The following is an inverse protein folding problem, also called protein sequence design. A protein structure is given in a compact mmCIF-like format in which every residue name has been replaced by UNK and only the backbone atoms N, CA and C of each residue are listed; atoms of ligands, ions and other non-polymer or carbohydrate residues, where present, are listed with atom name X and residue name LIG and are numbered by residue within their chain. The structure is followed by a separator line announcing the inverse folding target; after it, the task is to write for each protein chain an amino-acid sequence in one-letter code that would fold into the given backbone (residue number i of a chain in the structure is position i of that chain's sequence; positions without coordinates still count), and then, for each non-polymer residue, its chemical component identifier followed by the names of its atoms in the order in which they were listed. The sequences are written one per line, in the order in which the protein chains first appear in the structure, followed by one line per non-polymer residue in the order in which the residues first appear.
data_IF_489728157141
#
_entry.id   IF_489728157141
#
_cell.length_a   1.000
_cell.length_b   1.000
_cell.length_c   1.000
_cell.angle_alpha   90.00
_cell.angle_beta   90.00
_cell.angle_gamma   90.00
#
_symmetry.space_group_name_H-M   'P 1'
#
loop_
_entity.id
_entity.type
_entity.pdbx_description
1 polymer ?
#
# COMPACT_ATOMS: atom_id res chain seq x y z
N UNK A 1 5.80 -13.70 46.50
CA UNK A 1 5.18 -13.23 45.16
C UNK A 1 7.10 -13.37 44.18
N UNK A 2 6.79 -14.06 43.61
CA UNK A 2 7.80 -13.81 42.16
C UNK A 2 7.49 -13.31 41.19
N UNK A 3 8.51 -11.84 40.99
CA UNK A 3 8.21 -10.70 39.65
C UNK A 3 9.15 -11.06 39.26
N UNK A 4 8.67 -12.30 38.16
CA UNK A 4 9.18 -12.99 36.31
C UNK A 4 10.12 -11.63 35.81
N UNK A 5 11.49 -11.46 35.93
CA UNK A 5 12.13 -10.84 34.95
C UNK A 5 12.37 -11.62 33.57
N UNK A 6 11.20 -11.85 32.94
CA UNK A 6 11.50 -12.04 31.56
C UNK A 6 13.25 -11.66 31.02
N UNK A 7 13.88 -12.92 30.76
CA UNK A 7 14.90 -12.20 30.26
C UNK A 7 14.89 -11.31 28.80
N UNK A 8 14.55 -10.24 28.42
CA UNK A 8 15.09 -9.91 26.98
C UNK A 8 16.29 -10.29 26.45
N UNK A 9 16.54 -11.43 25.57
CA UNK A 9 17.82 -11.04 24.85
C UNK A 9 17.86 -10.06 23.95
N UNK A 10 19.21 -9.44 24.45
CA UNK A 10 19.88 -8.36 23.50
C UNK A 10 19.70 -9.17 21.99
N UNK A 11 19.42 -8.71 21.10
CA UNK A 11 19.27 -9.12 19.98
C UNK A 11 20.93 -8.35 19.76
N UNK A 12 21.83 -9.31 19.77
CA UNK A 12 23.45 -8.65 19.34
C UNK A 12 23.10 -8.09 17.65
N UNK A 13 23.51 -7.24 17.56
CA UNK A 13 23.94 -6.60 16.23
C UNK A 13 24.36 -7.70 14.88
N UNK A 14 23.31 -8.16 14.35
CA UNK A 14 23.67 -9.22 13.46
C UNK A 14 24.48 -8.35 12.57
N UNK A 15 25.66 -8.51 11.94
CA UNK A 15 26.65 -8.20 11.54
C UNK A 15 25.97 -8.57 9.94
N UNK A 16 25.65 -7.54 8.55
CA UNK A 16 25.18 -7.47 7.45
C UNK A 16 25.57 -9.14 6.90
N UNK A 17 24.51 -9.65 6.85
CA UNK A 17 25.32 -11.49 6.35
C UNK A 17 25.98 -11.16 4.86
N UNK A 18 26.99 -11.25 4.46
CA UNK A 18 27.09 -11.01 2.91
C UNK A 18 26.33 -12.56 2.16
N UNK A 19 25.57 -12.01 1.79
CA UNK A 19 24.47 -12.10 0.53
C UNK A 19 25.03 -13.22 -0.29
N UNK A 20 26.51 -12.93 -0.91
CA UNK A 20 27.13 -13.95 -1.97
C UNK A 20 27.59 -14.58 -1.38
N UNK A 21 28.04 -15.24 0.01
CA UNK A 21 28.28 -16.22 0.88
C UNK A 21 27.13 -17.15 0.77
N UNK A 22 26.16 -17.23 0.59
CA UNK A 22 24.90 -17.90 -0.01
C UNK A 22 25.26 -19.06 -1.19
N UNK A 23 24.67 -20.40 -0.92
CA UNK A 23 24.10 -20.97 -2.31
C UNK A 23 24.07 -20.53 -3.58
N UNK A 24 24.47 -20.07 -4.63
CA UNK A 24 23.95 -19.17 -5.63
C UNK A 24 22.79 -19.37 -6.23
N UNK A 25 22.38 -20.70 -6.15
CA UNK A 25 20.98 -20.56 -6.89
C UNK A 25 19.68 -20.25 -6.02
N UNK A 26 20.09 -20.42 -4.38
CA UNK A 26 19.48 -19.48 -3.39
C UNK A 26 19.09 -17.85 -3.48
N UNK A 27 20.73 -17.69 -3.73
CA UNK A 27 20.77 -16.24 -4.03
C UNK A 27 19.78 -15.48 -5.41
N UNK A 28 19.69 -16.17 -6.71
CA UNK A 28 19.29 -16.13 -7.79
C UNK A 28 17.05 -16.10 -7.13
N UNK A 29 16.96 -17.52 -6.50
CA UNK A 29 15.93 -17.25 -6.40
C UNK A 29 15.42 -16.08 -5.29
N UNK A 30 16.26 -15.49 -4.23
CA UNK A 30 16.06 -14.64 -3.47
C UNK A 30 15.94 -13.47 -4.32
N UNK A 31 17.13 -12.81 -5.64
CA UNK A 31 17.17 -12.28 -6.40
C UNK A 31 15.85 -11.87 -6.96
N UNK A 32 15.27 -12.96 -7.60
CA UNK A 32 13.97 -13.06 -8.47
C UNK A 32 12.63 -12.57 -8.00
N UNK A 33 12.53 -12.84 -6.47
CA UNK A 33 11.55 -12.61 -5.05
C UNK A 33 11.10 -11.09 -5.27
N UNK A 34 12.49 -10.35 -4.94
CA UNK A 34 12.48 -9.08 -4.69
C UNK A 34 12.79 -8.10 -6.58
N UNK A 35 12.83 -8.57 -7.45
CA UNK A 35 12.49 -8.13 -8.68
C UNK A 35 11.37 -8.20 -9.54
N UNK A 36 9.72 -8.55 -8.50
CA UNK A 36 9.25 -8.34 -9.20
C UNK A 36 8.27 -7.18 -9.39
N UNK A 37 9.02 -6.16 -10.19
CA UNK A 37 9.00 -5.13 -10.61
C UNK A 37 8.52 -4.70 -11.89
N UNK A 38 7.72 -4.03 -12.34
CA UNK A 38 7.19 -3.58 -14.08
C UNK A 38 7.06 -1.87 -13.98
N UNK A 39 7.70 -1.38 -14.40
CA UNK A 39 7.41 0.25 -15.26
C UNK A 39 6.99 0.04 -16.44
N UNK A 40 5.80 0.89 -16.55
CA UNK A 40 5.55 1.61 -17.56
C UNK A 40 5.60 2.40 -18.42
N UNK A 41 6.10 1.65 -20.09
CA UNK A 41 6.85 3.10 -20.59
C UNK A 41 5.46 3.64 -21.88
N UNK A 42 5.72 4.88 -21.46
CA UNK A 42 5.00 6.31 -22.13
C UNK A 42 4.85 5.94 -23.33
N UNK A 43 4.17 6.09 -24.09
CA UNK A 43 4.45 6.40 -25.99
C UNK A 43 5.08 7.54 -25.93
N UNK A 44 6.17 7.89 -26.91
CA UNK A 44 6.77 8.86 -27.29
C UNK A 44 6.17 10.13 -27.89
N UNK A 45 4.88 9.43 -28.76
CA UNK A 45 4.76 10.54 -29.80
C UNK A 45 3.01 10.94 -28.51
N UNK A 46 3.33 11.02 -27.11
CA UNK A 46 2.19 11.78 -26.44
C UNK A 46 0.77 11.41 -26.19
N UNK A 47 0.41 10.39 -26.82
CA UNK A 47 -0.73 9.99 -26.88
C UNK A 47 -1.52 9.50 -25.53
N UNK A 48 -0.66 9.26 -24.81
CA UNK A 48 -1.45 9.11 -23.14
C UNK A 48 -1.68 10.47 -22.80
N UNK A 49 -2.85 10.98 -22.58
CA UNK A 49 -3.31 11.66 -22.08
C UNK A 49 -4.57 11.68 -21.57
N UNK A 50 -4.61 12.69 -20.39
CA UNK A 50 -6.16 13.10 -19.70
C UNK A 50 -7.05 13.87 -20.39
N UNK A 51 -7.91 12.46 -20.77
CA UNK A 51 -9.32 13.18 -21.76
C UNK A 51 -9.93 14.59 -21.41
N UNK A 52 -10.36 15.51 -22.36
CA UNK A 52 -10.82 16.55 -21.77
C UNK A 52 -12.29 15.98 -21.29
N UNK A 53 -12.73 16.78 -19.94
CA UNK A 53 -13.76 16.50 -19.13
C UNK A 53 -14.91 15.99 -19.57
N UNK A 54 -15.12 16.44 -20.58
CA UNK A 54 -16.69 16.28 -21.88
C UNK A 54 -16.36 15.24 -22.61
N UNK A 55 -15.41 14.84 -22.49
CA UNK A 55 -15.28 13.44 -23.57
C UNK A 55 -14.91 11.96 -22.47
N UNK A 56 -14.28 12.50 -21.19
CA UNK A 56 -14.19 11.52 -20.07
C UNK A 56 -14.73 10.54 -19.74
N UNK A 57 -15.33 9.25 -19.18
CA UNK A 57 -15.93 8.48 -18.62
C UNK A 57 -17.57 8.33 -19.70
N UNK A 58 -17.35 8.93 -20.80
CA UNK A 58 -18.97 8.68 -22.01
C UNK A 58 -18.96 7.36 -22.29
N UNK A 59 -17.77 6.65 -22.58
CA UNK A 59 -18.29 5.27 -22.71
C UNK A 59 -18.52 4.43 -22.05
N UNK A 60 -19.40 3.27 -22.86
CA UNK A 60 -19.61 1.78 -21.54
C UNK A 60 -18.46 1.14 -21.65
N UNK A 61 -18.84 0.63 -20.13
CA UNK A 61 -17.25 -0.65 -19.82
C UNK A 61 -16.89 -1.51 -21.16
N UNK A 62 -15.72 -1.66 -21.08
CA UNK A 62 -15.82 -2.46 -21.82
C UNK A 62 -14.24 -3.62 -21.79
N UNK A 63 -14.76 -4.52 -21.79
CA UNK A 63 -13.15 -6.00 -21.05
C UNK A 63 -12.80 -6.10 -22.14
N UNK A 64 -11.16 -6.12 -21.84
CA UNK A 64 -10.78 -6.86 -23.20
C UNK A 64 -10.61 -8.22 -22.95
N UNK A 65 -10.92 -8.81 -24.19
CA UNK A 65 -11.00 -10.61 -24.58
C UNK A 65 -10.19 -11.38 -24.11
N UNK A 66 -8.49 -10.72 -24.23
CA UNK A 66 -7.31 -11.04 -23.75
C UNK A 66 -7.49 -11.10 -22.29
N UNK A 67 -7.50 -10.04 -21.69
CA UNK A 67 -7.69 -9.98 -20.36
C UNK A 67 -8.45 -10.78 -19.32
N UNK A 68 -9.61 -11.30 -20.12
CA UNK A 68 -10.79 -11.58 -19.73
C UNK A 68 -10.51 -13.49 -19.75
N UNK A 69 -9.63 -13.47 -20.65
CA UNK A 69 -9.25 -15.38 -21.14
C UNK A 69 -7.88 -15.73 -19.72
N UNK A 70 -6.99 -14.41 -19.64
CA UNK A 70 -6.36 -14.45 -18.46
C UNK A 70 -7.07 -14.52 -17.08
N UNK A 71 -8.00 -13.56 -16.70
CA UNK A 71 -8.81 -14.25 -15.38
C UNK A 71 -9.06 -15.56 -15.31
N UNK A 72 -9.84 -16.07 -16.23
CA UNK A 72 -10.86 -17.11 -16.26
C UNK A 72 -9.68 -17.87 -16.05
N UNK A 73 -8.63 -18.39 -16.73
CA UNK A 73 -7.67 -18.87 -16.71
C UNK A 73 -6.82 -18.90 -15.60
N UNK A 74 -6.32 -18.25 -14.63
CA UNK A 74 -6.11 -18.07 -13.58
C UNK A 74 -6.71 -18.71 -12.51
N UNK A 75 -8.15 -18.39 -12.62
CA UNK A 75 -9.59 -18.83 -11.44
C UNK A 75 -9.57 -20.01 -11.53
N UNK A 76 -9.17 -20.64 -12.79
CA UNK A 76 -8.78 -22.37 -13.03
C UNK A 76 -7.81 -22.61 -12.31
N UNK A 77 -6.56 -22.46 -12.39
CA UNK A 77 -5.50 -22.84 -11.93
C UNK A 77 -5.77 -23.20 -10.25
N UNK A 78 -6.49 -21.48 -10.06
CA UNK A 78 -6.73 -21.70 -8.11
C UNK A 78 -7.62 -22.78 -7.81
N UNK A 79 -8.90 -23.04 -8.83
CA UNK A 79 -9.77 -24.05 -7.77
C UNK A 79 -9.48 -25.40 -8.34
N UNK A 80 -8.43 -25.50 -9.43
CA UNK A 80 -7.79 -27.28 -9.60
C UNK A 80 -6.92 -27.45 -8.38
N UNK A 81 -6.72 -26.36 -7.47
CA UNK A 81 -5.79 -26.78 -6.39
C UNK A 81 -4.41 -27.04 -6.68
N UNK A 82 -4.18 -26.90 -7.94
CA UNK A 82 -3.02 -27.55 -8.52
C UNK A 82 -1.63 -26.34 -7.35
N UNK A 83 -0.98 -27.17 -7.35
CA UNK A 83 0.41 -26.55 -6.65
C UNK A 83 1.49 -26.15 -7.49
N UNK A 84 0.67 -25.14 -7.67
CA UNK A 84 2.65 -24.45 -8.07
C UNK A 84 3.33 -24.37 -6.99
N UNK A 85 4.37 -24.75 -7.19
CA UNK A 85 5.06 -24.71 -6.81
C UNK A 85 6.22 -23.18 -6.98
N UNK A 86 5.18 -22.19 -6.57
CA UNK A 86 5.86 -20.60 -5.97
C UNK A 86 7.02 -20.68 -5.18
N UNK A 87 7.98 -20.44 -5.77
CA UNK A 87 9.46 -19.79 -4.34
C UNK A 87 8.74 -18.93 -3.45
N UNK A 88 8.52 -19.24 -2.52
CA UNK A 88 7.67 -18.01 -1.61
C UNK A 88 8.67 -17.90 -0.68
N UNK A 89 8.51 -17.09 0.02
CA UNK A 89 9.16 -16.31 1.22
C UNK A 89 7.95 -16.92 2.42
N UNK A 90 7.87 -17.92 3.16
CA UNK A 90 7.20 -18.01 4.53
C UNK A 90 6.98 -16.69 4.94
N UNK A 91 6.12 -16.22 4.86
CA UNK A 91 6.26 -14.47 5.26
C UNK A 91 6.09 -14.53 7.08
N UNK A 92 5.42 -15.42 7.56
CA UNK A 92 5.81 -16.00 9.22
C UNK A 92 7.09 -15.77 9.64
N UNK A 93 7.97 -16.50 8.96
CA UNK A 93 9.15 -16.38 9.00
C UNK A 93 10.32 -15.10 9.33
N UNK A 94 10.00 -14.53 8.01
CA UNK A 94 9.95 -13.21 7.72
C UNK A 94 9.69 -12.05 8.63
N UNK A 95 8.97 -12.10 8.93
CA UNK A 95 8.31 -11.19 10.11
C UNK A 95 8.69 -11.48 11.43
N UNK A 96 8.89 -12.94 12.26
CA UNK A 96 9.44 -12.62 13.06
C UNK A 96 10.88 -12.39 12.69
N UNK A 97 11.51 -13.05 12.34
CA UNK A 97 13.27 -12.16 12.01
C UNK A 97 13.39 -10.56 12.26
N UNK A 98 12.39 -9.80 11.53
CA UNK A 98 12.27 -8.49 10.84
C UNK A 98 12.36 -7.58 12.72
N UNK A 99 10.85 -8.54 12.80
CA UNK A 99 10.71 -8.29 14.69
C UNK A 99 12.12 -8.06 15.64
N UNK A 100 12.66 -9.15 15.22
CA UNK A 100 13.68 -9.22 16.55
C UNK A 100 14.78 -8.46 15.91
N UNK A 101 14.80 -8.14 14.81
CA UNK A 101 16.38 -7.54 14.46
C UNK A 101 16.39 -6.09 14.13
N UNK A 102 14.77 -5.47 13.81
CA UNK A 102 14.53 -3.99 13.80
C UNK A 102 13.81 -3.71 14.87
N UNK A 103 13.79 -4.25 16.24
CA UNK A 103 13.02 -3.83 16.94
C UNK A 103 11.81 -2.93 16.49
N UNK A 104 11.14 -3.52 14.89
CA UNK A 104 10.18 -2.90 14.63
C UNK A 104 8.72 -3.03 15.30
N UNK A 105 7.74 -1.70 14.99
CA UNK A 105 6.32 -1.60 16.36
C UNK A 105 5.53 -2.34 14.79
N UNK A 106 4.50 -2.46 15.36
CA UNK A 106 3.22 -3.23 14.67
C UNK A 106 3.97 -3.71 13.24
N UNK A 107 4.86 -4.85 13.57
CA UNK A 107 5.42 -5.40 12.60
C UNK A 107 4.73 -6.46 11.92
N UNK A 108 3.68 -6.29 11.25
CA UNK A 108 2.61 -7.10 10.45
C UNK A 108 3.53 -7.34 9.07
N UNK A 109 2.93 -7.80 7.62
CA UNK A 109 2.82 -8.38 6.69
C UNK A 109 3.31 -6.77 5.52
N UNK A 110 2.05 -6.43 6.39
CA UNK A 110 2.29 -4.75 5.76
C UNK A 110 3.08 -3.68 5.98
N UNK A 111 3.43 -4.14 6.99
CA UNK A 111 5.03 -3.31 7.61
C UNK A 111 5.93 -3.65 6.66
N UNK A 112 6.29 -4.73 6.41
CA UNK A 112 7.48 -5.64 6.01
C UNK A 112 7.17 -4.98 4.36
N UNK A 113 5.88 -5.14 3.87
CA UNK A 113 5.48 -4.97 2.34
C UNK A 113 6.17 -3.26 2.25
N UNK A 114 5.77 -2.29 3.02
CA UNK A 114 5.94 -1.03 2.74
C UNK A 114 7.37 -0.61 3.06
N UNK A 115 7.90 -2.09 3.72
CA UNK A 115 9.65 -1.58 4.35
C UNK A 115 10.83 -1.37 2.83
N UNK A 116 9.97 -2.81 2.25
CA UNK A 116 10.87 -2.86 1.01
C UNK A 116 9.99 -2.13 -0.37
N UNK A 117 8.61 -1.65 -0.25
CA UNK A 117 8.66 -0.36 -1.26
C UNK A 117 9.67 1.01 -0.68
N UNK A 118 9.45 1.17 0.10
CA UNK A 118 10.56 2.83 0.43
C UNK A 118 11.87 2.06 0.61
N UNK A 119 12.32 1.08 0.63
CA UNK A 119 13.93 0.26 0.02
C UNK A 119 14.85 0.34 -1.27
N UNK A 120 13.28 0.01 -2.14
CA UNK A 120 13.73 -0.11 -3.55
C UNK A 120 13.12 0.90 -4.36
N UNK A 121 11.90 1.58 -3.81
CA UNK A 121 11.22 2.63 -4.69
C UNK A 121 11.48 4.12 -4.43
N UNK A 122 12.29 4.91 -4.78
CA UNK A 122 12.01 6.53 -4.37
C UNK A 122 10.51 7.17 -4.31
N UNK A 123 10.15 6.77 -2.73
CA UNK A 123 8.93 7.73 -2.71
C UNK A 123 9.24 8.42 -2.21
N UNK A 124 9.88 8.83 -1.96
CA UNK A 124 10.11 10.54 -0.51
C UNK A 124 10.90 11.24 -1.67
N UNK A 125 10.12 12.44 -1.83
CA UNK A 125 10.65 12.98 -2.25
C UNK A 125 11.88 14.14 -2.38
N UNK A 126 12.60 14.35 -2.72
CA UNK A 126 13.93 15.01 -2.08
C UNK A 126 13.68 16.07 -1.31
N UNK A 127 13.16 16.40 -2.17
CA UNK A 127 12.85 18.41 -2.21
C UNK A 127 12.79 18.32 -0.77
N UNK A 128 11.17 17.51 -0.36
CA UNK A 128 10.97 17.79 1.27
C UNK A 128 12.17 16.94 2.16
N UNK A 129 12.79 15.78 1.96
CA UNK A 129 14.07 15.89 2.60
C UNK A 129 14.96 16.64 2.70
N UNK A 130 15.23 17.69 2.20
CA UNK A 130 16.33 18.75 1.93
C UNK A 130 15.52 20.05 2.62
N UNK A 131 13.92 19.96 2.80
CA UNK A 131 13.39 21.52 3.63
C UNK A 131 13.21 20.99 5.19
N UNK A 132 13.46 19.38 5.20
CA UNK A 132 13.53 19.00 6.41
C UNK A 132 11.43 18.69 6.64
N UNK A 133 10.36 19.21 6.26
CA UNK A 133 9.37 19.04 6.34
C UNK A 133 8.62 17.59 5.24
N UNK A 134 8.14 16.79 6.07
CA UNK A 134 7.37 15.56 5.25
C UNK A 134 6.23 15.50 5.71
N UNK A 135 4.93 15.36 4.36
CA UNK A 135 3.82 15.57 4.93
C UNK A 135 2.90 13.93 4.06
N UNK A 136 2.26 12.94 4.86
CA UNK A 136 2.13 12.24 4.39
C UNK A 136 0.34 11.78 5.07
N UNK A 137 -0.11 11.40 3.68
CA UNK A 137 -1.53 10.76 4.14
C UNK A 137 -1.82 9.10 4.09
N UNK A 138 -2.28 8.43 4.60
CA UNK A 138 -2.51 7.29 4.65
C UNK A 138 -4.37 6.98 4.16
N UNK A 139 -4.68 6.41 3.50
CA UNK A 139 -6.13 6.17 2.88
C UNK A 139 -6.60 4.11 3.70
N UNK A 140 -7.38 4.31 3.91
CA UNK A 140 -8.22 3.05 4.40
C UNK A 140 -6.66 2.07 5.50
N UNK A 141 -6.21 3.13 5.95
CA UNK A 141 -4.77 2.45 7.04
C UNK A 141 -4.62 1.37 8.10
N UNK A 142 -6.08 1.23 8.54
CA UNK A 142 -5.85 0.31 9.36
C UNK A 142 -4.93 -0.79 9.08
N UNK A 143 -4.47 -1.26 10.59
CA UNK A 143 -4.09 -0.69 12.11
C UNK A 143 -2.75 0.36 11.94
N UNK A 144 -2.38 0.85 10.80
CA UNK A 144 -1.77 1.71 10.72
C UNK A 144 0.11 0.82 10.80
N UNK A 145 0.15 0.10 9.66
CA UNK A 145 1.42 -0.61 9.88
C UNK A 145 2.33 0.02 8.75
N UNK A 146 1.50 0.74 7.87
CA UNK A 146 2.67 2.09 6.98
C UNK A 146 2.80 3.14 7.42
N UNK A 147 1.84 3.93 8.51
CA UNK A 147 2.65 4.80 9.42
C UNK A 147 3.48 4.23 10.25
N UNK A 148 3.33 3.01 11.18
CA UNK A 148 4.17 2.52 11.35
C UNK A 148 6.17 2.25 10.86
N UNK A 149 5.91 1.52 9.79
CA UNK A 149 6.92 1.45 8.99
C UNK A 149 7.71 2.56 8.67
N UNK A 150 6.88 3.74 8.27
CA UNK A 150 7.48 5.35 7.74
C UNK A 150 8.02 5.73 8.93
N UNK A 151 7.44 5.42 9.76
CA UNK A 151 8.13 5.97 11.44
C UNK A 151 9.55 5.64 11.44
N UNK A 152 9.20 4.47 11.87
CA UNK A 152 10.55 3.55 11.99
C UNK A 152 11.58 3.77 10.73
N UNK A 153 11.75 3.94 9.39
CA UNK A 153 12.60 4.31 8.05
C UNK A 153 12.67 5.25 8.51
N UNK A 154 12.13 6.72 8.80
CA UNK A 154 12.41 7.96 9.22
C UNK A 154 13.67 7.88 10.06
N UNK A 155 12.98 7.47 11.37
CA UNK A 155 14.20 7.54 12.45
C UNK A 155 15.50 6.60 12.50
N UNK A 156 15.41 5.45 11.72
CA UNK A 156 16.66 4.88 11.65
C UNK A 156 17.38 4.87 10.21
N UNK A 157 17.02 5.46 9.60
CA UNK A 157 18.12 6.45 8.17
C UNK A 157 19.04 7.37 8.76
N UNK A 158 19.53 7.85 8.40
CA UNK A 158 20.95 8.73 8.42
C UNK A 158 20.28 9.94 7.57
N UNK A 159 19.90 9.80 6.58
CA UNK A 159 19.31 10.30 5.40
C UNK A 159 18.08 11.36 5.82
N UNK A 160 17.17 10.69 6.56
CA UNK A 160 16.01 11.16 7.07
C UNK A 160 15.40 11.30 8.49
N UNK A 161 16.46 10.96 9.21
CA UNK A 161 16.31 11.12 10.66
C UNK A 161 15.91 12.56 11.49
N UNK A 162 16.01 13.44 10.48
CA UNK A 162 16.32 14.82 10.64
C UNK A 162 14.41 15.68 10.45
N UNK A 163 13.91 15.00 9.76
CA UNK A 163 12.72 15.13 8.73
C UNK A 163 11.91 15.23 10.29
N UNK A 164 11.06 16.66 10.22
CA UNK A 164 9.83 17.10 10.68
C UNK A 164 8.75 16.25 9.63
N UNK A 165 8.17 15.40 10.59
CA UNK A 165 6.90 14.32 9.79
C UNK A 165 5.94 14.86 10.34
N UNK A 166 4.95 15.10 9.45
CA UNK A 166 3.31 15.06 9.89
C UNK A 166 2.72 14.26 8.96
N UNK A 167 1.67 13.75 9.42
CA UNK A 167 0.64 12.57 8.68
C UNK A 167 -0.58 12.85 9.13
N UNK A 168 -1.24 12.46 7.74
CA UNK A 168 -3.10 11.78 8.76
C UNK A 168 -3.02 10.87 8.47
N UNK A 169 -4.34 10.29 8.52
CA UNK A 169 -5.00 8.99 8.67
C UNK A 169 -6.13 8.90 7.90
N UNK A 170 -6.57 8.10 7.43
CA UNK A 170 -8.66 7.93 7.23
C UNK A 170 -8.50 5.97 7.36
N UNK A 171 -9.44 5.48 7.85
CA UNK A 171 -10.06 4.39 7.89
C UNK A 171 -11.23 4.22 8.20
N UNK A 172 -12.48 3.13 8.47
CA UNK A 172 -13.31 2.78 9.12
C UNK A 172 -13.36 3.58 10.61
N UNK A 173 -13.96 3.90 10.93
CA UNK A 173 -14.09 4.41 12.30
C UNK A 173 -14.24 3.21 12.94
N UNK A 174 -13.33 2.62 13.73
CA UNK A 174 -13.57 1.50 14.68
C UNK A 174 -14.72 1.83 15.56
N UNK A 175 -14.80 2.86 16.46
CA UNK A 175 -15.87 3.43 17.38
C UNK A 175 -16.79 3.58 16.99
N UNK A 176 -17.38 3.56 15.86
CA UNK A 176 -18.87 4.09 15.46
C UNK A 176 -19.81 2.87 14.94
N UNK A 177 -20.69 2.86 16.10
CA UNK A 177 -21.64 1.26 16.22
C UNK A 177 -22.35 1.34 15.10
N UNK A 178 -22.22 2.12 13.66
CA UNK A 178 -22.90 1.12 12.74
C UNK A 178 -21.89 0.59 11.59
N UNK A 179 -20.47 0.89 11.88
CA UNK A 179 -19.84 0.39 11.01
C UNK A 179 -19.77 -1.43 11.95
N UNK A 180 -19.97 -2.07 11.48
CA UNK A 180 -20.45 -3.37 12.20
C UNK A 180 -19.02 -4.38 12.15
N UNK A 181 -18.79 -4.85 13.22
CA UNK A 181 -17.57 -5.91 13.81
C UNK A 181 -16.43 -6.53 12.71
N UNK A 182 -17.73 -6.80 11.81
CA UNK A 182 -16.71 -7.40 10.71
C UNK A 182 -16.16 -6.96 9.79
N UNK A 183 -16.14 -4.88 9.76
CA UNK A 183 -15.96 -4.58 8.47
C UNK A 183 -14.59 -3.83 8.63
N UNK A 184 -14.45 -3.08 10.38
CA UNK A 184 -13.19 -2.45 10.87
C UNK A 184 -12.52 -3.88 11.12
N UNK A 185 -11.00 -3.08 11.21
CA UNK A 185 -9.88 -3.88 12.08
C UNK A 185 -10.08 -3.61 13.26
N UNK A 186 -10.02 -4.90 14.42
CA UNK A 186 -10.24 -5.09 15.23
C UNK A 186 -8.82 -4.42 16.22
N UNK A 187 -7.61 -4.07 15.81
CA UNK A 187 -6.12 -3.32 15.94
C UNK A 187 -6.30 -2.21 16.02
N UNK A 188 -7.24 -1.22 17.34
CA UNK A 188 -7.25 0.13 17.36
C UNK A 188 -6.17 0.84 18.16
N UNK A 189 -5.10 0.13 18.49
CA UNK A 189 -4.91 0.31 19.34
C UNK A 189 -3.57 1.93 19.08
N UNK A 190 -3.19 2.18 17.79
CA UNK A 190 -2.75 3.24 17.43
C UNK A 190 -3.47 4.11 17.39
N UNK A 191 -5.10 3.74 16.82
CA UNK A 191 -5.69 4.81 16.19
C UNK A 191 -6.06 5.40 17.83
N UNK A 192 -6.69 4.95 18.59
CA UNK A 192 -6.73 5.18 19.87
C UNK A 192 -6.00 6.28 20.83
N UNK A 193 -4.43 5.74 20.37
CA UNK A 193 -3.61 6.76 20.87
C UNK A 193 -3.27 7.59 20.42
N UNK A 194 -3.73 7.58 18.69
CA UNK A 194 -3.26 9.07 17.92
C UNK A 194 -4.36 9.06 17.48
N UNK A 195 -5.24 9.03 17.74
CA UNK A 195 -6.93 10.57 17.14
C UNK A 195 -6.70 11.32 16.45
N UNK A 196 -6.05 12.23 17.07
CA UNK A 196 -6.03 13.69 16.11
C UNK A 196 -5.82 13.81 15.18
N UNK A 197 -4.88 12.50 14.48
CA UNK A 197 -4.58 12.69 13.31
C UNK A 197 -5.71 11.61 12.33
N UNK A 198 -6.31 11.42 13.05
CA UNK A 198 -7.05 10.16 12.47
C UNK A 198 -8.51 10.86 11.72
N UNK A 199 -8.41 11.05 10.69
CA UNK A 199 -10.26 11.66 10.02
C UNK A 199 -11.33 10.55 9.53
N UNK A 200 -11.88 10.87 10.30
CA UNK A 200 -13.30 10.17 10.07
C UNK A 200 -14.59 10.99 8.86
N UNK A 201 -14.75 11.40 8.34
CA UNK A 201 -15.28 12.57 7.78
C UNK A 201 -16.56 12.95 8.85
N UNK A 202 -17.32 13.90 8.19
CA UNK A 202 -17.96 15.11 9.34
C UNK A 202 -18.95 13.74 9.71
N UNK A 203 -19.71 13.15 8.95
CA UNK A 203 -20.31 12.04 9.31
C UNK A 203 -19.83 10.37 10.46
N UNK A 204 -18.31 11.40 11.07
CA UNK A 204 -17.82 10.47 11.76
C UNK A 204 -17.96 8.65 11.04
N UNK A 205 -18.23 8.17 10.22
CA UNK A 205 -17.92 7.23 9.70
C UNK A 205 -16.86 6.38 9.13
N UNK A 206 -15.65 7.06 8.65
CA UNK A 206 -14.42 7.14 8.06
C UNK A 206 -14.87 6.41 6.75
N UNK A 207 -15.86 6.18 6.24
CA UNK A 207 -16.09 5.94 4.70
C UNK A 207 -15.60 6.79 3.52
N UNK A 208 -14.31 6.42 3.24
CA UNK A 208 -13.81 7.22 1.97
C UNK A 208 -14.88 7.38 0.61
N UNK A 209 -15.61 6.45 0.16
CA UNK A 209 -16.59 6.41 -0.68
C UNK A 209 -17.76 7.28 -0.75
N UNK A 210 -18.16 8.04 0.71
CA UNK A 210 -18.99 9.22 1.10
C UNK A 210 -18.24 10.43 0.24
N UNK A 211 -19.27 11.20 -1.11
CA UNK A 211 -18.28 12.49 -1.78
C UNK A 211 -18.22 13.25 -0.79
N UNK A 212 -19.09 13.54 0.23
CA UNK A 212 -18.50 15.10 1.71
C UNK A 212 -16.96 14.58 1.54
N UNK A 213 -16.49 13.30 2.08
CA UNK A 213 -15.59 12.71 2.40
C UNK A 213 -14.37 13.65 2.08
N UNK A 214 -13.69 13.81 0.28
CA UNK A 214 -13.01 13.98 -0.16
C UNK A 214 -12.92 15.54 0.38
N UNK A 215 -13.88 16.55 0.42
CA UNK A 215 -13.55 18.03 0.20
C UNK A 215 -13.02 18.55 2.15
N UNK A 216 -13.86 17.48 2.74
CA UNK A 216 -13.73 17.43 4.59
C UNK A 216 -12.10 17.18 4.50
N UNK A 217 -11.58 15.58 4.02
CA UNK A 217 -10.21 15.21 4.17
C UNK A 217 -9.05 16.34 3.73
N UNK A 218 -9.60 17.35 2.37
CA UNK A 218 -9.01 18.55 2.11
C UNK A 218 -8.74 19.30 3.25
N UNK A 219 -9.96 19.68 3.83
CA UNK A 219 -10.15 20.98 4.94
C UNK A 219 -9.15 20.26 6.54
N UNK A 220 -9.45 18.91 6.66
CA UNK A 220 -8.36 18.43 7.66
C UNK A 220 -6.71 18.35 7.69
N UNK A 221 -6.56 18.53 6.67
CA UNK A 221 -5.08 18.64 5.86
C UNK A 221 -4.94 19.91 5.68
N UNK A 222 -5.62 20.53 5.80
CA UNK A 222 -5.30 22.03 4.90
C UNK A 222 -4.39 22.77 5.05
N UNK A 223 -3.97 22.49 6.91
CA UNK A 223 -2.04 22.71 7.92
C UNK A 223 -1.09 22.32 6.97
N UNK A 224 -1.08 21.50 6.33
CA UNK A 224 0.29 20.67 5.60
C UNK A 224 0.31 21.69 4.31
N UNK A 225 1.41 21.81 4.52
CA UNK A 225 2.05 22.54 3.26
C UNK A 225 1.75 22.28 2.11
N UNK A 226 2.06 20.90 1.69
CA UNK A 226 2.01 19.86 0.35
C UNK A 226 2.51 18.92 0.47
N UNK A 227 0.99 17.95 0.15
CA UNK A 227 1.42 16.38 0.37
C UNK A 227 2.40 15.58 -0.13
N UNK A 228 3.22 15.05 0.23
CA UNK A 228 4.55 14.30 -0.81
C UNK A 228 4.47 13.08 -0.63
N UNK A 229 3.39 12.58 0.31
CA UNK A 229 2.99 10.75 -0.56
C UNK A 229 1.81 10.53 0.05
N UNK A 230 0.90 9.72 -0.52
CA UNK A 230 -0.56 9.16 -0.28
C UNK A 230 0.04 7.63 -0.35
N UNK A 231 -0.80 7.06 0.48
CA UNK A 231 -0.73 5.25 0.68
C UNK A 231 -2.10 4.81 0.48
N UNK A 232 -2.94 4.04 -0.01
CA UNK A 232 -4.21 3.70 -0.29
C UNK A 232 -4.06 2.02 0.13
N UNK A 233 -5.01 1.69 0.98
CA UNK A 233 -4.48 -0.42 1.50
C UNK A 233 -5.66 -0.36 1.42
N UNK A 234 -7.20 -0.03 0.59
CA UNK A 234 -8.46 -0.34 1.53
C UNK A 234 -8.77 -1.91 0.36
N UNK A 235 -9.85 -1.88 1.24
CA UNK A 235 -10.00 -3.82 0.07
C UNK A 235 -11.31 -4.35 1.16
N UNK A 236 -12.44 -5.12 1.03
CA UNK A 236 -13.28 -5.76 1.75
C UNK A 236 -13.13 -7.16 1.94
N UNK A 237 -13.87 -7.85 1.92
CA UNK A 237 -13.86 -9.34 2.50
C UNK A 237 -14.67 -9.88 1.32
N UNK A 238 -13.47 -10.37 0.52
CA UNK A 238 -13.81 -11.30 -0.17
C UNK A 238 -13.99 -12.37 -0.52
N UNK A 239 -13.55 -13.24 0.76
CA UNK A 239 -13.86 -15.10 0.87
C UNK A 239 -14.78 -15.73 0.23
N UNK A 240 -15.76 -15.32 0.26
CA UNK A 240 -16.94 -15.74 -0.57
C UNK A 240 -16.84 -15.55 -2.23
N UNK A 241 -16.12 -15.19 -2.41
CA UNK A 241 -16.14 -14.89 -4.52
C UNK A 241 -14.78 -14.50 -4.21
N UNK A 242 -13.54 -14.91 -4.38
CA UNK A 242 -12.03 -14.46 -4.34
C UNK A 242 -11.87 -14.05 -6.26
N UNK A 243 -12.89 -14.94 -7.03
CA UNK A 243 -12.79 -14.46 -8.50
C UNK A 243 -13.03 -13.58 -8.76
N UNK A 244 -13.98 -12.57 -7.81
CA UNK A 244 -14.09 -11.41 -8.29
C UNK A 244 -13.58 -10.30 -8.11
N UNK A 245 -12.54 -10.91 -6.73
CA UNK A 245 -12.03 -9.59 -5.91
C UNK A 245 -11.98 -7.99 -6.80
N UNK A 246 -10.92 -8.13 -7.91
CA UNK A 246 -10.70 -7.05 -8.27
C UNK A 246 -12.15 -6.18 -8.86
N UNK A 247 -12.89 -6.63 -9.33
CA UNK A 247 -14.27 -5.99 -9.74
C UNK A 247 -15.44 -5.64 -8.46
N UNK A 248 -14.97 -6.02 -7.16
CA UNK A 248 -15.68 -5.87 -6.01
C UNK A 248 -14.56 -4.72 -5.55
N UNK A 249 -13.67 -4.58 -5.64
CA UNK A 249 -12.81 -3.25 -5.04
C UNK A 249 -12.49 -2.34 -5.83
N UNK A 250 -13.36 -2.07 -7.10
CA UNK A 250 -12.86 -1.39 -8.11
C UNK A 250 -13.52 0.36 -7.54
N UNK A 251 -14.64 0.27 -7.10
CA UNK A 251 -15.08 1.28 -6.64
C UNK A 251 -14.17 2.11 -5.63
N UNK A 252 -13.92 1.47 -4.66
CA UNK A 252 -13.25 2.18 -3.45
C UNK A 252 -11.62 2.16 -4.39
N UNK A 253 -10.39 1.64 -5.12
CA UNK A 253 -9.40 1.95 -5.81
C UNK A 253 -9.63 3.16 -6.27
N UNK A 254 -10.95 3.41 -7.08
CA UNK A 254 -11.55 4.86 -7.78
C UNK A 254 -11.67 6.36 -6.55
N UNK A 255 -12.33 5.23 -5.35
CA UNK A 255 -12.27 6.44 -4.27
C UNK A 255 -10.67 7.23 -3.78
N UNK A 256 -10.08 5.92 -3.79
CA UNK A 256 -9.11 6.26 -3.27
C UNK A 256 -7.99 6.62 -4.24
N UNK A 257 -7.74 6.35 -5.26
CA UNK A 257 -6.86 7.07 -6.21
C UNK A 257 -7.29 8.80 -6.79
N UNK A 258 -8.73 8.73 -6.50
CA UNK A 258 -9.31 10.35 -7.02
C UNK A 258 -9.28 11.12 -5.54
N UNK A 259 -8.93 10.77 -4.29
CA UNK A 259 -8.66 11.41 -3.29
C UNK A 259 -6.88 11.20 -3.22
N UNK A 260 -6.43 10.78 -3.20
CA UNK A 260 -4.87 11.04 -4.05
C UNK A 260 -4.45 12.14 -4.54
N UNK A 261 -5.25 11.87 -6.03
CA UNK A 261 -4.53 12.98 -6.94
C UNK A 261 -5.16 14.27 -6.53
N UNK A 262 -6.30 14.70 -5.60
CA UNK A 262 -6.81 15.70 -5.00
C UNK A 262 -5.70 15.91 -3.73
N UNK A 263 -5.33 15.51 -3.07
CA UNK A 263 -4.52 15.47 -2.15
C UNK A 263 -3.41 16.19 -2.60
N UNK A 264 -2.49 15.38 -3.54
CA UNK A 264 -1.51 15.80 -3.68
C UNK A 264 -0.42 16.26 -4.39
N UNK A 265 0.82 16.80 -4.02
CA UNK A 265 1.22 18.18 -4.28
C UNK A 265 2.18 18.02 -5.50
N UNK A 266 2.98 18.85 -6.80
CA UNK A 266 3.51 18.36 -7.48
C UNK A 266 4.88 17.66 -7.05
N UNK A 267 5.25 16.74 -7.66
CA UNK A 267 6.46 15.85 -7.80
C UNK A 267 6.30 14.50 -6.52
N UNK A 268 5.01 14.25 -5.67
CA UNK A 268 4.82 13.77 -4.67
C UNK A 268 4.61 12.16 -5.50
N UNK A 269 4.35 11.11 -4.24
CA UNK A 269 4.42 9.78 -4.44
C UNK A 269 2.85 9.03 -4.30
N UNK A 270 2.40 8.43 -4.90
CA UNK A 270 1.52 7.48 -4.79
C UNK A 270 1.72 6.08 -4.60
N UNK A 271 1.09 5.68 -3.49
CA UNK A 271 0.86 3.73 -3.27
C UNK A 271 -0.17 3.16 -3.20
N UNK A 272 -0.35 2.22 -4.28
CA UNK A 272 -1.69 2.14 -4.15
C UNK A 272 -1.90 0.62 -4.25
N UNK A 273 -2.27 -0.30 -2.83
CA UNK A 273 -3.13 -1.42 -3.37
C UNK A 273 -3.45 -1.95 -3.99
N UNK A 274 -3.06 -3.06 -5.35
CA UNK A 274 -4.11 -3.31 -6.27
C UNK A 274 -4.27 -4.95 -6.01
N UNK A 275 -4.60 -5.83 -6.88
CA UNK A 275 -4.83 -6.70 -7.31
C UNK A 275 -4.49 -7.28 -8.38
N UNK A 276 -5.29 -8.77 -9.01
CA UNK A 276 -5.30 -8.41 -10.53
C UNK A 276 -5.71 -7.50 -11.09
N UNK A 277 -5.22 -6.91 -12.56
CA UNK A 277 -5.34 -5.99 -13.14
C UNK A 277 -5.88 -6.38 -14.82
N UNK A 278 -7.37 -7.29 -14.64
CA UNK A 278 -7.62 -7.67 -15.95
C UNK A 278 -9.18 -7.22 -16.35
N UNK A 279 -9.79 -6.44 -15.51
CA UNK A 279 -10.72 -5.95 -15.35
C UNK A 279 -10.98 -4.20 -15.75
N UNK A 280 -11.64 -3.80 -17.21
CA UNK A 280 -11.78 -2.50 -17.58
C UNK A 280 -11.06 -1.29 -16.83
N UNK A 281 -12.05 -1.34 -15.24
CA UNK A 281 -12.02 -0.69 -13.95
C UNK A 281 -10.20 -0.27 -14.16
N UNK A 282 -9.77 -1.37 -13.60
CA UNK A 282 -8.39 -1.31 -13.27
C UNK A 282 -7.11 -1.13 -14.46
N UNK A 283 -7.91 -1.32 -15.64
CA UNK A 283 -6.66 -0.91 -17.12
C UNK A 283 -7.47 1.10 -16.70
N UNK A 284 -8.61 1.04 -16.83
CA UNK A 284 -8.88 2.50 -16.84
C UNK A 284 -8.24 3.49 -16.03
N UNK A 285 -8.31 2.94 -14.85
CA UNK A 285 -7.59 3.27 -13.69
C UNK A 285 -5.65 3.61 -13.70
N UNK A 286 -5.26 2.66 -14.10
CA UNK A 286 -3.68 2.65 -14.04
C UNK A 286 -3.51 3.08 -15.67
N UNK A 287 -4.27 3.82 -16.68
CA UNK A 287 -4.18 4.76 -17.47
C UNK A 287 -4.21 5.78 -17.18
N UNK A 288 -4.97 6.20 -16.07
CA UNK A 288 -5.44 7.70 -15.66
C UNK A 288 -4.11 7.70 -14.76
N UNK A 289 -3.50 7.23 -13.37
CA UNK A 289 -2.44 7.38 -13.01
C UNK A 289 -0.87 7.29 -13.98
N UNK A 290 -1.04 6.77 -15.00
CA UNK A 290 -0.04 6.59 -15.86
C UNK A 290 0.19 8.45 -16.73
N UNK A 291 -1.48 8.46 -16.74
CA UNK A 291 -1.18 10.13 -17.15
C UNK A 291 -0.55 11.07 -15.95
N UNK A 292 -0.98 11.18 -14.91
CA UNK A 292 -0.80 11.71 -13.71
C UNK A 292 0.44 11.73 -12.91
N UNK A 293 0.98 10.47 -13.45
CA UNK A 293 2.64 10.16 -12.69
C UNK A 293 3.70 10.45 -13.42
N UNK A 294 4.82 10.87 -13.40
CA UNK A 294 5.73 10.64 -14.29
C UNK A 294 6.38 9.56 -14.35
N UNK A 295 5.98 8.09 -14.11
CA UNK A 295 6.55 6.91 -13.48
C UNK A 295 5.75 6.27 -12.59
N UNK A 296 4.98 5.04 -13.45
CA UNK A 296 4.30 4.07 -12.43
C UNK A 296 5.00 2.95 -13.00
N UNK A 297 4.65 2.14 -11.80
CA UNK A 297 5.56 0.79 -11.53
C UNK A 297 4.19 -0.16 -10.63
N UNK A 298 4.53 -1.65 -11.58
CA UNK A 298 3.30 -2.40 -10.92
C UNK A 298 4.77 -3.79 -10.22
N UNK A 299 4.69 -3.53 -8.48
CA UNK A 299 5.19 -3.92 -7.93
C UNK A 299 4.59 -5.26 -7.18
N UNK A 300 5.45 -6.53 -6.92
CA UNK A 300 4.92 -7.54 -5.69
C UNK A 300 5.86 -7.73 -4.94
N UNK A 301 5.77 -7.17 -3.78
CA UNK A 301 6.67 -7.16 -2.69
C UNK A 301 6.86 -8.98 -2.70
N UNK A 302 8.25 -9.70 -2.09
CA UNK A 302 9.16 -10.55 -1.77
C UNK A 302 8.19 -10.58 -0.61
N UNK A 303 7.98 -9.91 0.40
CA UNK A 303 6.75 -10.16 1.80
C UNK A 303 5.67 -10.51 1.57
N UNK A 304 4.74 -10.22 0.28
CA UNK A 304 3.49 -10.15 -0.09
C UNK A 304 2.92 -11.80 -0.14
N UNK A 305 2.28 -12.37 0.13
CA UNK A 305 1.70 -13.89 -0.25
C UNK A 305 1.77 -14.45 -1.47
N UNK A 306 3.17 -15.05 -1.84
CA UNK A 306 3.23 -15.29 -3.35
C UNK A 306 1.86 -16.14 -3.69
N UNK A 307 0.50 -16.74 -3.03
CA UNK A 307 -0.30 -17.18 -3.92
C UNK A 307 -1.29 -16.23 -3.01
N UNK A 308 -1.43 -15.00 -3.48
CA UNK A 308 -2.57 -13.90 -3.69
C UNK A 308 -2.14 -13.03 -4.67
N UNK A 309 -3.50 -12.29 -5.08
CA UNK A 309 -3.28 -11.66 -6.36
C UNK A 309 -2.90 -9.79 -6.29
N UNK A 310 -2.85 -9.79 -4.89
CA UNK A 310 -2.16 -8.86 -4.70
C UNK A 310 -0.61 -8.17 -5.06
N UNK A 311 -0.73 -6.83 -5.48
CA UNK A 311 0.27 -6.41 -6.05
C UNK A 311 0.45 -4.92 -5.08
#
# INVERSE_FOLDING_TARGET
MSWGQGARRKADRQQPTNVEAFDPEVVAVVRELFNKFRTYVKPANGEWSIPDSSEALRHPAQDHVLLQTLKTSLNEIWKSGTNIPIPSTVPGKVIGTVRAAANAEICTQAWCKFYEILGTSNLLPVEALQSGELNTVYLCEAPGAFIATLNHYLKTSEHTRYCDWSWAANTLNPFYEANGGGTTITDDRLIANTLPWWFFGSDNTGDIMSPRHLKDLQGFVGNMRSIDMVTAGGSFDCQGNPDEQEAFVASLHYCEAAAALFLLGPGASFVLKMFTLYEHSSVCLLYLLNCCFRSVSVFKPATSKAGNSEV
#
